data_IF_633400328331
#
_entry.id   IF_633400328331
#
_cell.length_a   1.000
_cell.length_b   1.000
_cell.length_c   1.000
_cell.angle_alpha   90.00
_cell.angle_beta   90.00
_cell.angle_gamma   90.00
#
_symmetry.space_group_name_H-M   'P 1'
#
loop_
_entity.id
_entity.type
_entity.pdbx_description
1 polymer ?
#
# COMPACT_ATOMS: atom_id res chain seq x y z
N UNK A 1 4.35 -10.70 36.31
CA UNK A 1 4.20 -10.99 34.98
C UNK A 1 4.61 -9.99 34.26
N UNK A 2 4.85 -10.27 32.84
CA UNK A 2 5.17 -9.12 32.16
C UNK A 2 3.71 -8.71 31.56
N UNK A 3 3.23 -7.75 30.85
CA UNK A 3 2.34 -7.10 29.82
C UNK A 3 2.61 -6.05 28.87
N UNK A 4 2.09 -6.66 27.79
CA UNK A 4 2.74 -5.61 26.35
C UNK A 4 1.58 -5.09 25.66
N UNK A 5 1.32 -3.91 25.59
CA UNK A 5 0.34 -3.05 24.99
C UNK A 5 1.18 -2.69 23.46
N UNK A 6 0.61 -2.74 22.71
CA UNK A 6 0.56 -2.56 20.87
C UNK A 6 -0.19 -1.59 20.50
N UNK A 7 -0.66 -0.13 20.59
CA UNK A 7 -1.29 0.59 19.64
C UNK A 7 -1.06 0.56 18.06
N UNK A 8 -1.46 -0.35 17.65
CA UNK A 8 -1.31 -0.17 16.18
C UNK A 8 -2.08 0.87 15.13
N UNK A 9 -1.79 2.24 15.19
CA UNK A 9 -2.98 3.21 14.61
C UNK A 9 -2.40 3.06 13.47
N UNK A 10 -3.51 4.06 12.03
CA UNK A 10 -3.33 4.27 11.24
C UNK A 10 -2.15 5.22 10.64
N UNK A 11 -2.28 6.15 11.90
CA UNK A 11 -1.45 7.72 11.32
C UNK A 11 0.08 7.17 12.47
N UNK A 12 0.03 6.72 13.34
CA UNK A 12 1.14 6.54 14.49
C UNK A 12 0.60 5.17 15.23
N UNK A 13 1.56 4.67 15.69
CA UNK A 13 2.01 3.77 16.52
C UNK A 13 2.81 3.83 18.05
N UNK A 14 2.37 3.29 18.85
CA UNK A 14 3.05 2.86 20.38
C UNK A 14 3.13 1.51 20.94
N UNK A 15 3.96 1.34 21.44
CA UNK A 15 4.26 0.41 22.58
C UNK A 15 4.70 0.76 23.93
N UNK A 16 3.59 -0.03 25.14
CA UNK A 16 4.25 0.16 26.26
C UNK A 16 4.06 -1.11 26.96
N UNK A 17 5.21 -1.24 27.87
CA UNK A 17 5.34 -2.44 28.76
C UNK A 17 4.52 -2.22 30.18
N UNK A 18 4.16 -3.28 30.27
CA UNK A 18 3.69 -3.27 31.96
C UNK A 18 4.52 -4.36 32.69
N UNK A 19 4.95 -4.26 33.86
CA UNK A 19 5.36 -5.11 34.56
C UNK A 19 5.91 -4.21 36.26
N UNK A 20 5.17 -5.58 37.11
CA UNK A 20 5.27 -5.12 38.61
C UNK A 20 4.18 -3.59 39.21
N UNK A 21 3.14 -3.56 38.47
CA UNK A 21 2.16 -2.28 38.28
C UNK A 21 2.94 -1.07 38.19
N UNK A 22 4.26 -1.39 37.11
CA UNK A 22 4.65 -0.22 36.65
C UNK A 22 4.66 -0.33 35.02
N UNK A 23 3.60 1.23 34.59
CA UNK A 23 3.67 1.32 32.79
C UNK A 23 5.05 1.51 32.52
N UNK A 24 5.59 1.24 31.52
CA UNK A 24 6.65 2.36 30.53
C UNK A 24 6.79 1.98 29.41
N UNK A 25 6.61 3.57 28.50
CA UNK A 25 6.39 3.32 27.08
C UNK A 25 7.63 3.46 26.53
N UNK A 26 7.91 2.31 25.58
CA UNK A 26 9.20 2.02 24.59
C UNK A 26 9.67 3.20 23.58
N UNK A 27 10.70 3.53 23.78
CA UNK A 27 10.90 4.31 22.56
C UNK A 27 11.35 3.37 21.44
N UNK A 28 10.08 3.35 20.48
CA UNK A 28 10.06 2.33 19.12
C UNK A 28 10.67 3.47 18.23
N UNK A 29 10.98 4.86 17.98
CA UNK A 29 11.48 5.43 17.14
C UNK A 29 12.58 6.26 17.04
N UNK A 30 13.54 6.08 17.33
CA UNK A 30 14.74 6.97 17.92
C UNK A 30 15.24 8.39 17.29
N UNK A 31 14.70 8.34 15.93
CA UNK A 31 14.88 9.66 14.98
C UNK A 31 13.55 10.89 14.93
N UNK A 32 12.43 10.09 15.53
CA UNK A 32 11.07 11.14 15.74
C UNK A 32 11.35 12.00 16.99
N UNK A 33 10.37 13.19 16.80
CA UNK A 33 10.91 14.11 18.08
C UNK A 33 10.06 13.41 19.31
N UNK A 34 9.46 12.91 18.96
CA UNK A 34 9.23 11.83 19.84
C UNK A 34 9.07 10.62 19.65
N UNK A 35 10.08 10.05 20.55
CA UNK A 35 10.98 8.42 20.21
C UNK A 35 9.17 7.13 20.82
N UNK A 36 8.55 7.43 21.28
CA UNK A 36 7.82 7.04 21.36
C UNK A 36 6.83 6.75 20.75
N UNK A 37 6.59 7.72 20.03
CA UNK A 37 5.41 7.31 19.07
C UNK A 37 6.34 7.60 18.05
N UNK A 38 5.75 6.12 16.90
CA UNK A 38 6.45 5.71 15.56
C UNK A 38 5.35 6.06 14.75
N UNK A 39 5.45 6.94 13.52
CA UNK A 39 4.52 6.87 12.31
C UNK A 39 4.42 6.07 12.19
N UNK A 40 3.16 5.00 11.68
CA UNK A 40 3.06 3.88 10.88
C UNK A 40 2.84 4.01 9.21
N UNK A 41 4.26 3.61 9.41
CA UNK A 41 4.48 3.86 8.44
C UNK A 41 5.93 2.34 7.74
N UNK A 42 5.89 2.16 6.49
CA UNK A 42 7.32 1.07 6.53
C UNK A 42 7.56 1.29 4.50
N UNK A 43 8.64 1.18 4.22
CA UNK A 43 9.15 1.52 3.50
C UNK A 43 9.80 0.69 2.87
N UNK A 44 9.51 0.03 1.89
CA UNK A 44 10.25 -1.41 0.76
C UNK A 44 11.04 -0.83 -0.47
N UNK A 45 12.37 -1.19 -0.48
CA UNK A 45 13.13 -0.91 -1.75
C UNK A 45 12.70 -2.10 -2.56
N UNK A 46 13.11 -1.11 -3.94
CA UNK A 46 13.38 -3.12 -4.95
C UNK A 46 14.27 -3.92 -4.95
N UNK A 47 15.34 -4.06 -4.17
CA UNK A 47 16.03 -5.05 -3.50
C UNK A 47 15.05 -5.49 -1.91
N UNK A 48 14.06 -5.58 -1.80
CA UNK A 48 13.07 -5.89 -0.67
C UNK A 48 13.76 -5.31 0.64
N UNK A 49 15.02 -4.22 0.76
CA UNK A 49 15.12 -3.69 1.85
C UNK A 49 14.08 -3.24 2.63
N UNK A 50 13.77 -3.13 4.04
CA UNK A 50 12.92 -2.64 4.84
C UNK A 50 13.02 -1.33 5.77
N UNK A 51 12.80 -0.37 5.74
CA UNK A 51 12.57 0.18 6.81
C UNK A 51 11.06 0.97 7.57
N UNK A 52 10.97 1.14 8.80
CA UNK A 52 9.88 2.22 9.20
C UNK A 52 9.78 2.96 9.74
N UNK A 53 8.51 3.83 10.63
CA UNK A 53 9.00 4.75 11.26
C UNK A 53 9.31 5.80 10.75
N UNK A 54 9.76 6.64 11.57
CA UNK A 54 10.49 8.42 10.58
C UNK A 54 11.79 7.57 9.64
N UNK A 55 12.00 6.19 9.98
CA UNK A 55 13.62 6.14 8.92
C UNK A 55 12.87 6.03 7.54
N UNK A 56 11.58 4.97 7.78
CA UNK A 56 10.65 4.59 6.51
C UNK A 56 10.25 5.92 5.50
N UNK A 57 10.40 7.17 6.23
CA UNK A 57 9.57 8.24 4.98
C UNK A 57 10.93 8.83 4.93
N UNK A 58 11.86 9.18 6.17
CA UNK A 58 12.95 9.64 5.45
C UNK A 58 13.70 9.09 4.77
N UNK A 59 14.25 7.88 4.33
CA UNK A 59 14.78 7.09 3.28
C UNK A 59 14.19 6.89 1.97
N UNK A 60 12.65 6.56 2.09
CA UNK A 60 11.40 7.30 0.92
C UNK A 60 11.83 8.60 0.29
N UNK A 61 11.94 9.98 1.12
CA UNK A 61 12.27 11.05 0.70
C UNK A 61 13.83 11.05 -0.16
N UNK A 62 14.91 10.27 0.86
CA UNK A 62 15.79 10.47 0.28
C UNK A 62 16.16 10.18 -1.00
N UNK A 63 15.26 8.77 -1.14
CA UNK A 63 15.77 8.21 -2.25
C UNK A 63 14.98 8.61 -3.72
N UNK A 64 13.92 9.08 -3.46
CA UNK A 64 13.32 9.94 -4.10
C UNK A 64 14.27 11.38 -4.47
N UNK A 65 14.45 11.81 -4.20
CA UNK A 65 15.25 13.14 -4.00
C UNK A 65 16.00 13.63 -5.72
N UNK A 66 15.36 14.62 -5.96
CA UNK A 66 15.81 14.97 -7.58
C UNK A 66 15.26 13.73 -8.90
N UNK A 67 14.37 12.66 -8.30
CA UNK A 67 14.10 12.03 -9.32
C UNK A 67 13.37 12.41 -10.13
N UNK A 68 13.50 12.10 -11.51
CA UNK A 68 12.77 12.70 -12.90
C UNK A 68 12.06 11.29 -12.89
N UNK A 69 10.35 11.38 -12.52
CA UNK A 69 9.04 10.17 -12.78
C UNK A 69 8.92 10.03 -14.15
N UNK A 70 8.79 8.42 -14.27
CA UNK A 70 8.99 7.89 -15.70
C UNK A 70 8.03 6.80 -15.65
N UNK A 71 6.59 7.28 -16.47
CA UNK A 71 5.54 6.26 -16.66
C UNK A 71 5.86 6.32 -17.56
N UNK A 72 5.53 4.57 -17.55
CA UNK A 72 5.37 3.72 -18.89
C UNK A 72 3.65 3.36 -18.68
N UNK A 73 3.24 3.22 -20.15
CA UNK A 73 1.67 2.61 -19.68
C UNK A 73 2.16 0.89 -20.08
N UNK A 74 1.78 0.37 -18.96
CA UNK A 74 1.38 -1.19 -19.11
C UNK A 74 0.16 -1.41 -19.13
N UNK A 75 0.24 -2.92 -19.78
CA UNK A 75 -0.88 -3.87 -20.04
C UNK A 75 -0.61 -4.48 -18.44
N UNK A 76 -2.33 -4.28 -17.91
CA UNK A 76 -2.28 -4.41 -16.70
C UNK A 76 -3.52 -6.30 -16.67
N UNK A 77 -3.77 -5.89 -17.23
CA UNK A 77 -5.05 -7.24 -17.92
C UNK A 77 -5.74 -7.21 -19.19
N UNK A 78 -6.71 -8.13 -18.71
CA UNK A 78 -7.90 -8.04 -19.24
C UNK A 78 -9.24 -8.39 -18.75
N UNK A 79 -10.63 -7.89 -18.73
CA UNK A 79 -11.89 -7.59 -18.53
C UNK A 79 -12.68 -8.33 -19.39
N UNK A 80 -13.60 -9.21 -19.51
CA UNK A 80 -14.81 -9.63 -19.76
C UNK A 80 -15.97 -9.06 -19.93
N UNK A 81 -16.87 -8.44 -20.71
CA UNK A 81 -18.23 -8.22 -20.15
C UNK A 81 -18.75 -9.00 -20.99
N UNK A 82 -20.06 -9.63 -20.43
CA UNK A 82 -20.68 -10.29 -21.30
C UNK A 82 -22.41 -9.41 -21.29
N UNK A 83 -23.00 -9.50 -22.21
CA UNK A 83 -24.02 -8.87 -22.31
C UNK A 83 -25.24 -9.88 -22.85
N UNK A 84 -26.00 -9.84 -22.00
CA UNK A 84 -27.26 -10.81 -22.98
C UNK A 84 -28.23 -9.58 -23.15
N UNK A 85 -28.68 -10.18 -24.37
CA UNK A 85 -30.22 -9.31 -25.43
C UNK A 85 -31.24 -9.54 -24.69
N UNK A 86 -31.88 -8.73 -23.32
CA UNK A 86 -33.47 -9.05 -22.86
C UNK A 86 -33.85 -8.05 -23.82
N UNK A 87 -34.68 -9.08 -25.19
CA UNK A 87 -35.79 -8.22 -25.54
C UNK A 87 -36.90 -9.40 -26.14
N UNK A 88 -37.91 -8.76 -25.51
CA UNK A 88 -39.20 -9.47 -25.91
C UNK A 88 -39.74 -9.52 -27.48
N UNK A 89 -38.77 -9.07 -28.52
CA UNK A 89 -39.11 -9.25 -30.06
C UNK A 89 -38.24 -10.72 -30.44
N UNK A 90 -39.49 -10.89 -31.17
CA UNK A 90 -39.39 -12.05 -31.84
C UNK A 90 -38.38 -13.03 -32.99
N UNK A 91 -38.12 -14.26 -32.73
CA UNK A 91 -37.01 -14.83 -33.22
C UNK A 91 -36.48 -14.69 -34.68
N UNK A 92 -35.50 -14.17 -35.02
CA UNK A 92 -34.75 -14.74 -35.99
C UNK A 92 -33.57 -15.18 -35.94
N UNK A 93 -32.60 -16.20 -36.51
CA UNK A 93 -31.40 -17.01 -36.37
C UNK A 93 -30.10 -15.94 -35.83
N UNK A 94 -29.90 -16.43 -34.22
CA UNK A 94 -28.83 -15.93 -33.65
C UNK A 94 -28.95 -15.34 -32.24
N UNK A 95 -29.40 -15.75 -31.13
CA UNK A 95 -29.03 -15.57 -29.68
C UNK A 95 -27.77 -15.87 -29.24
N UNK A 96 -27.02 -15.12 -28.90
CA UNK A 96 -26.03 -15.72 -28.05
C UNK A 96 -25.03 -14.32 -27.38
N UNK A 97 -24.81 -14.71 -26.22
CA UNK A 97 -24.84 -13.55 -25.57
C UNK A 97 -23.43 -12.63 -25.97
N UNK A 98 -23.02 -11.73 -26.04
CA UNK A 98 -22.12 -11.06 -26.83
C UNK A 98 -20.91 -10.72 -25.57
N UNK A 99 -20.40 -11.68 -25.53
CA UNK A 99 -18.78 -11.02 -24.36
C UNK A 99 -18.28 -10.34 -25.65
N UNK A 100 -17.66 -8.99 -24.76
CA UNK A 100 -16.73 -8.41 -25.55
C UNK A 100 -15.71 -7.98 -24.50
N UNK A 101 -14.09 -8.11 -24.82
CA UNK A 101 -12.57 -8.23 -24.15
C UNK A 101 -12.24 -7.07 -24.28
N UNK A 102 -12.30 -5.93 -22.93
CA UNK A 102 -11.41 -5.05 -23.17
C UNK A 102 -10.06 -5.32 -22.13
N UNK A 103 -9.31 -4.84 -22.68
CA UNK A 103 -7.61 -4.37 -22.27
C UNK A 103 -7.83 -3.62 -20.98
N UNK A 104 -6.91 -4.12 -19.75
CA UNK A 104 -7.00 -3.02 -18.84
C UNK A 104 -6.00 -2.47 -18.97
N UNK A 105 -4.96 -1.44 -19.17
CA UNK A 105 -3.86 -0.57 -19.02
C UNK A 105 -4.04 0.47 -17.72
N UNK A 106 -2.57 0.15 -16.92
CA UNK A 106 -2.43 1.13 -16.18
C UNK A 106 -0.70 1.79 -16.54
N UNK A 107 -0.69 2.89 -15.69
CA UNK A 107 1.21 3.48 -15.37
C UNK A 107 1.80 2.63 -14.64
N UNK A 108 3.06 2.44 -14.75
CA UNK A 108 4.52 2.37 -14.05
C UNK A 108 5.26 3.37 -14.07
N UNK A 109 5.63 3.70 -12.97
CA UNK A 109 6.61 4.49 -12.77
C UNK A 109 7.92 3.71 -12.57
N UNK A 110 8.19 3.26 -13.89
CA UNK A 110 9.52 2.53 -14.03
C UNK A 110 10.66 2.48 -13.06
N UNK A 111 11.00 3.98 -12.78
CA UNK A 111 12.40 4.34 -11.99
C UNK A 111 12.13 4.80 -11.09
N UNK A 112 10.43 3.93 -10.40
CA UNK A 112 10.26 4.12 -8.74
C UNK A 112 11.52 3.11 -7.76
N UNK A 113 12.55 3.82 -6.69
CA UNK A 113 13.49 3.20 -6.35
C UNK A 113 12.12 2.22 -4.60
N UNK A 114 11.22 2.25 -4.92
CA UNK A 114 10.51 1.40 -3.52
C UNK A 114 9.26 1.94 -3.25
N UNK A 115 8.51 2.03 -2.81
CA UNK A 115 6.84 2.10 -2.20
C UNK A 115 6.93 2.47 -0.39
N UNK A 116 6.74 3.43 -0.22
CA UNK A 116 6.55 4.03 0.95
C UNK A 116 4.48 3.50 1.45
N UNK A 117 4.46 2.71 2.13
CA UNK A 117 2.99 2.18 2.94
C UNK A 117 3.06 2.97 4.08
N UNK A 118 1.80 4.05 4.25
CA UNK A 118 1.49 4.43 5.46
C UNK A 118 0.36 4.59 5.37
N UNK A 119 -0.21 4.29 6.62
CA UNK A 119 -1.84 4.61 6.79
C UNK A 119 -2.36 5.80 7.07
#
# INVERSE_FOLDING_TARGET
MIGIGLDFGTTNSTLAVWEADRITYIDLDPPAANPKIMPSALYLDRAMGRSVGTGAIDRYLGDNRGRIVRLKRIKVGQIAMTFSTTESQRAGHGRGDTTRLHEVSGYDDTELPGRLFRG
#
